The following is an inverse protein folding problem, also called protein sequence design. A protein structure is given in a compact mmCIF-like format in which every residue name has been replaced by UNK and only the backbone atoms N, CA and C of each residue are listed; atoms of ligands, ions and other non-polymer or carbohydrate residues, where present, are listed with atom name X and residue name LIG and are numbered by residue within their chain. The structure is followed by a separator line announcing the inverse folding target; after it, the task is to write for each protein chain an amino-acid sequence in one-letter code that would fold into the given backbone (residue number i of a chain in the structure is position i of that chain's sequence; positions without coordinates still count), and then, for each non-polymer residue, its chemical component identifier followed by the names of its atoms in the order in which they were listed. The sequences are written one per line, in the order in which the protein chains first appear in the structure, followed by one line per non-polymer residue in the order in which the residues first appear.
data_IF_999642853389
#
_entry.id   IF_999642853389
#
_cell.length_a   1.000
_cell.length_b   1.000
_cell.length_c   1.000
_cell.angle_alpha   90.00
_cell.angle_beta   90.00
_cell.angle_gamma   90.00
#
_symmetry.space_group_name_H-M   'P 1'
#
loop_
_entity.id
_entity.type
_entity.pdbx_description
1 polymer ?
#
# COMPACT_ATOMS: atom_id res chain seq x y z
N UNK A 1 -22.38 -9.16 -11.16
CA UNK A 1 -21.67 -7.99 -10.80
C UNK A 1 -20.19 -7.68 -11.49
N UNK A 2 -19.57 -6.27 -11.74
CA UNK A 2 -18.39 -6.39 -11.91
C UNK A 2 -17.10 -6.89 -11.29
N UNK A 3 -16.24 -7.33 -12.03
CA UNK A 3 -15.22 -7.81 -11.41
C UNK A 3 -14.28 -6.56 -10.65
N UNK A 4 -13.71 -6.59 -9.60
CA UNK A 4 -13.36 -5.47 -8.81
C UNK A 4 -12.30 -6.21 -7.57
N UNK A 5 -11.02 -5.09 -7.61
CA UNK A 5 -9.95 -5.69 -6.22
C UNK A 5 -10.53 -4.45 -5.57
N UNK A 6 -9.56 -5.30 -4.43
CA UNK A 6 -9.49 -3.96 -3.63
C UNK A 6 -8.56 -2.99 -3.16
N UNK A 7 -8.39 -1.75 -3.17
CA UNK A 7 -7.05 -1.27 -2.63
C UNK A 7 -7.58 -0.59 -1.03
N UNK A 8 -6.47 -1.22 0.03
CA UNK A 8 -6.44 -0.81 1.44
C UNK A 8 -5.58 -0.05 1.35
N UNK A 9 -5.81 1.28 2.04
CA UNK A 9 -4.23 2.27 2.71
C UNK A 9 -4.12 1.03 3.85
N UNK A 10 -2.72 1.79 3.99
CA UNK A 10 -2.24 1.25 5.49
C UNK A 10 -2.90 2.21 6.33
N UNK A 11 -2.53 1.46 7.84
CA UNK A 11 -3.07 2.10 9.06
C UNK A 11 -2.44 3.07 9.98
N UNK A 12 -2.99 4.04 10.89
CA UNK A 12 -2.30 5.68 10.75
C UNK A 12 -0.73 5.06 11.44
N UNK A 13 0.56 5.79 10.49
CA UNK A 13 1.43 5.17 10.85
C UNK A 13 1.77 6.56 11.98
N UNK A 14 3.16 6.48 12.72
CA UNK A 14 3.87 7.68 13.68
C UNK A 14 3.67 8.51 12.86
N UNK A 15 3.78 8.84 11.33
CA UNK A 15 4.21 9.68 10.13
C UNK A 15 3.43 10.50 10.07
N UNK A 16 2.42 9.50 10.52
CA UNK A 16 1.04 10.26 10.30
C UNK A 16 0.25 10.79 11.39
N UNK A 17 1.00 10.25 12.34
CA UNK A 17 0.58 11.02 13.64
C UNK A 17 0.80 12.24 13.75
N UNK A 18 2.19 12.53 13.80
CA UNK A 18 3.14 14.12 13.44
C UNK A 18 2.20 15.32 12.78
N UNK A 19 2.55 14.44 11.43
CA UNK A 19 2.00 14.57 10.14
C UNK A 19 0.61 16.05 10.41
N UNK A 20 -0.32 15.56 10.28
CA UNK A 20 -1.80 15.76 10.56
C UNK A 20 -1.87 16.44 11.98
N UNK A 21 -1.04 16.60 12.80
CA UNK A 21 -0.92 17.92 13.79
C UNK A 21 -0.34 19.17 13.47
N UNK A 22 0.79 19.23 12.99
CA UNK A 22 1.91 19.52 12.65
C UNK A 22 1.70 20.06 10.71
N UNK A 23 1.78 19.58 10.22
CA UNK A 23 1.95 19.64 8.86
C UNK A 23 3.11 19.77 8.40
N UNK A 24 4.42 19.10 9.28
CA UNK A 24 5.61 19.18 9.06
C UNK A 24 6.16 18.12 8.89
N UNK A 25 7.29 17.62 8.11
CA UNK A 25 7.65 16.06 7.90
C UNK A 25 8.53 16.02 9.13
N UNK A 26 7.84 14.93 10.15
CA UNK A 26 9.06 14.18 11.42
C UNK A 26 10.40 14.16 11.24
N UNK A 27 10.69 13.95 10.25
CA UNK A 27 12.04 13.12 9.62
C UNK A 27 11.91 11.76 9.94
N UNK A 28 10.71 11.11 10.03
CA UNK A 28 11.16 9.69 10.74
C UNK A 28 10.90 8.66 9.59
N UNK A 29 11.86 8.00 8.99
CA UNK A 29 12.31 7.11 7.97
C UNK A 29 11.26 5.76 8.25
N UNK A 30 10.59 5.01 7.51
CA UNK A 30 10.11 4.21 7.41
C UNK A 30 8.91 3.37 8.99
N UNK A 31 8.04 4.77 8.98
CA UNK A 31 7.32 4.29 10.32
C UNK A 31 6.85 3.41 10.71
N UNK A 32 6.34 3.00 11.74
CA UNK A 32 5.41 1.87 12.09
C UNK A 32 3.98 2.39 12.15
N UNK A 33 3.17 1.28 12.53
CA UNK A 33 2.02 1.84 12.61
C UNK A 33 1.87 2.41 14.50
N UNK A 34 0.95 3.12 14.56
CA UNK A 34 0.38 3.71 15.70
C UNK A 34 -0.43 2.59 16.54
N UNK A 35 -1.24 2.49 17.35
CA UNK A 35 -2.16 1.53 18.34
C UNK A 35 -3.11 2.16 17.56
N UNK A 36 -3.36 2.89 17.56
CA UNK A 36 -4.95 3.30 16.29
C UNK A 36 -4.67 2.60 14.93
N UNK A 37 -3.31 2.93 14.04
CA UNK A 37 -3.00 2.10 13.08
C UNK A 37 -3.40 0.48 13.09
N UNK A 38 -2.85 0.35 14.18
CA UNK A 38 -3.18 -1.38 14.78
C UNK A 38 -4.47 -1.84 14.79
N UNK A 39 -4.69 -1.34 15.27
CA UNK A 39 -6.95 -1.80 15.23
C UNK A 39 -7.45 -0.95 14.44
N UNK A 40 -7.01 0.06 13.83
CA UNK A 40 -7.93 -0.14 12.08
C UNK A 40 -6.96 -1.17 11.24
N UNK A 41 -5.97 -1.80 11.46
CA UNK A 41 -5.44 -3.12 10.57
C UNK A 41 -6.81 -4.09 10.94
N UNK A 42 -6.66 -4.37 12.10
CA UNK A 42 -7.26 -5.52 12.70
C UNK A 42 -9.04 -5.01 12.26
N UNK A 43 -9.08 -4.09 12.09
CA UNK A 43 -10.84 -3.66 11.62
C UNK A 43 -10.95 -4.43 10.22
N UNK A 44 -9.95 -3.28 9.59
CA UNK A 44 -10.05 -3.96 7.60
C UNK A 44 -9.87 -5.40 7.50
N UNK A 45 -8.89 -6.03 8.72
CA UNK A 45 -8.78 -7.66 8.75
C UNK A 45 -10.68 -8.40 8.77
N UNK A 46 -10.40 -8.09 9.83
CA UNK A 46 -12.09 -8.55 10.22
C UNK A 46 -13.25 -8.20 9.05
N UNK A 47 -13.63 -6.95 8.37
CA UNK A 47 -14.18 -6.75 7.57
C UNK A 47 -13.77 -7.21 5.94
N UNK A 48 -12.38 -7.51 5.37
CA UNK A 48 -12.50 -8.20 4.43
C UNK A 48 -12.27 -9.51 4.29
N UNK A 49 -12.19 -10.12 5.38
CA UNK A 49 -11.82 -11.50 5.75
C UNK A 49 -13.58 -12.45 5.53
N UNK A 50 -14.40 -11.92 5.50
CA UNK A 50 -15.66 -12.12 4.87
C UNK A 50 -15.70 -11.92 3.53
N UNK A 51 -15.07 -11.80 2.50
CA UNK A 51 -15.23 -11.50 1.06
C UNK A 51 -14.31 -12.79 0.83
N UNK A 52 -14.05 -13.03 -0.83
CA UNK A 52 -13.52 -14.31 -0.94
C UNK A 52 -12.28 -13.29 -1.74
N UNK A 53 -11.25 -13.75 -1.14
CA UNK A 53 -10.29 -13.16 -1.26
C UNK A 53 -9.06 -13.82 -1.04
N UNK A 54 -8.36 -14.40 -2.23
CA UNK A 54 -7.21 -15.17 -2.73
C UNK A 54 -6.19 -14.57 -2.82
N UNK A 55 -5.71 -13.25 -2.72
CA UNK A 55 -4.15 -13.15 -3.20
C UNK A 55 -4.26 -11.32 -1.99
N UNK A 56 -3.15 -11.37 -1.74
CA UNK A 56 -2.68 -10.27 -0.89
C UNK A 56 -1.19 -9.45 -1.33
N UNK A 57 -1.33 -8.70 -1.74
CA UNK A 57 0.07 -7.38 -2.30
C UNK A 57 -0.08 -6.77 -1.44
N UNK A 58 1.27 -6.38 -1.23
CA UNK A 58 1.80 -5.38 0.15
C UNK A 58 2.68 -4.70 -0.39
N UNK A 59 2.58 -3.08 -0.20
CA UNK A 59 4.09 -2.60 -0.66
C UNK A 59 4.92 -2.87 0.37
N UNK A 60 6.84 -2.58 0.43
CA UNK A 60 7.52 -3.50 1.39
C UNK A 60 7.53 -2.20 2.11
N UNK A 61 7.08 -1.27 2.50
CA UNK A 61 7.25 -0.45 3.84
C UNK A 61 6.48 -1.13 5.10
N UNK A 62 7.13 -0.50 6.20
CA UNK A 62 6.95 -1.58 7.41
C UNK A 62 5.22 -1.18 7.67
N UNK A 63 4.59 0.15 7.44
CA UNK A 63 3.07 0.26 7.47
C UNK A 63 2.47 -0.80 7.63
N UNK A 64 2.94 -1.07 5.74
CA UNK A 64 1.39 -1.76 4.66
C UNK A 64 2.08 -3.00 5.46
N UNK A 65 3.26 -3.72 5.48
CA UNK A 65 3.48 -4.74 6.03
C UNK A 65 2.38 -5.45 7.22
N UNK A 66 2.92 -4.19 8.42
CA UNK A 66 1.75 -4.58 9.71
C UNK A 66 0.48 -4.33 9.36
N UNK A 67 -0.13 -3.63 8.60
CA UNK A 67 -1.32 -3.44 8.01
C UNK A 67 -2.10 -4.67 7.50
N UNK A 68 -1.01 -5.08 6.41
CA UNK A 68 -1.68 -6.80 5.56
C UNK A 68 -1.52 -7.92 6.51
N UNK A 69 -0.63 -8.27 7.63
CA UNK A 69 -0.10 -8.88 8.26
C UNK A 69 -1.55 -9.58 9.18
N UNK A 70 -2.38 -8.89 10.00
CA UNK A 70 -3.99 -9.38 10.48
C UNK A 70 -4.51 -10.07 9.40
N UNK A 71 -4.43 -9.56 8.27
CA UNK A 71 -5.62 -10.09 7.13
C UNK A 71 -5.00 -11.01 6.62
N UNK A 72 -3.61 -11.41 6.53
CA UNK A 72 -3.15 -12.61 5.98
C UNK A 72 -3.31 -13.85 6.87
N UNK A 73 -3.31 -13.69 7.99
CA UNK A 73 -3.54 -14.49 9.33
C UNK A 73 -4.68 -15.09 9.31
N UNK A 74 -5.97 -14.18 9.13
CA UNK A 74 -7.51 -14.04 9.18
C UNK A 74 -7.86 -15.31 7.90
N UNK A 75 -6.84 -15.17 6.82
CA UNK A 75 -7.38 -15.89 5.65
C UNK A 75 -6.58 -17.19 5.01
N UNK A 76 -5.77 -17.00 5.96
CA UNK A 76 -4.36 -18.06 5.72
C UNK A 76 -3.69 -18.12 4.12
N UNK A 77 -3.42 -16.79 3.53
CA UNK A 77 -2.89 -15.95 2.16
C UNK A 77 -1.75 -15.51 2.32
N UNK A 78 -0.72 -16.12 1.82
CA UNK A 78 0.34 -15.37 1.82
C UNK A 78 0.30 -13.58 0.77
N UNK A 79 1.48 -13.13 1.86
CA UNK A 79 1.34 -12.10 1.32
C UNK A 79 2.89 -11.56 0.49
N UNK A 80 2.25 -11.65 -0.71
CA UNK A 80 3.21 -11.28 -1.85
C UNK A 80 4.01 -9.50 -1.47
N UNK A 81 4.77 -9.43 -1.63
CA UNK A 81 5.84 -7.95 -1.34
C UNK A 81 5.78 -7.56 -2.99
N UNK A 82 5.36 -6.26 -2.88
CA UNK A 82 5.69 -5.73 -4.54
C UNK A 82 5.68 -4.39 -4.35
N UNK A 83 6.76 -3.94 -4.70
CA UNK A 83 7.31 -1.94 -4.48
C UNK A 83 6.85 -1.10 -5.61
N UNK A 84 6.10 -2.25 -6.64
CA UNK A 84 5.19 -1.20 -7.48
C UNK A 84 4.43 -0.50 -6.91
N UNK A 85 3.74 -0.82 -5.99
CA UNK A 85 2.30 -0.53 -4.78
C UNK A 85 3.12 0.42 -4.39
N UNK A 86 4.22 0.60 -3.98
CA UNK A 86 5.30 1.85 -2.89
C UNK A 86 4.35 3.26 -2.82
N UNK A 87 4.64 4.04 -1.93
CA UNK A 87 3.85 5.34 -1.99
C UNK A 87 4.86 6.27 -3.12
N UNK A 88 4.42 7.32 -3.17
CA UNK A 88 4.95 8.74 -4.25
C UNK A 88 5.81 8.89 -2.98
N UNK A 89 7.13 9.13 -3.34
CA UNK A 89 8.15 9.09 -2.70
C UNK A 89 8.15 10.88 -2.58
N UNK A 90 7.73 11.92 -1.37
CA UNK A 90 7.93 13.00 -1.18
C UNK A 90 8.31 13.32 0.32
N UNK A 91 8.53 12.28 1.09
CA UNK A 91 8.37 12.62 2.67
C UNK A 91 9.81 11.57 3.62
N UNK A 92 10.35 12.19 4.35
CA UNK A 92 11.51 11.42 5.23
C UNK A 92 10.78 9.54 4.94
N UNK A 93 9.36 9.33 5.66
CA UNK A 93 8.18 8.14 6.02
C UNK A 93 8.63 7.11 4.40
N UNK A 94 9.27 7.70 3.18
CA UNK A 94 9.44 7.23 2.18
C UNK A 94 10.43 6.36 2.08
N UNK A 95 11.49 7.05 2.64
CA UNK A 95 12.82 6.07 2.50
C UNK A 95 12.71 4.55 3.41
N UNK A 96 12.76 3.24 2.13
CA UNK A 96 12.23 2.35 2.99
C UNK A 96 13.08 1.85 4.06
N UNK A 97 13.28 0.43 4.50
CA UNK A 97 13.83 0.05 5.42
C UNK A 97 14.65 -1.08 4.03
N UNK A 98 16.17 -1.10 3.89
CA UNK A 98 16.90 -2.20 3.12
C UNK A 98 16.31 -3.61 3.05
N UNK A 99 16.22 -4.10 2.44
CA UNK A 99 15.51 -6.08 2.03
C UNK A 99 16.39 -6.28 2.73
N UNK A 100 18.19 -6.46 3.09
CA UNK A 100 18.11 -7.40 3.94
C UNK A 100 17.90 -7.40 5.55
N UNK A 101 17.28 -6.54 5.73
CA UNK A 101 16.93 -6.04 6.96
C UNK A 101 15.06 -6.28 7.37
N UNK A 102 14.42 -5.72 5.76
CA UNK A 102 13.03 -6.55 5.81
C UNK A 102 12.79 -8.53 6.12
N UNK A 103 14.10 -9.08 5.42
CA UNK A 103 14.14 -10.35 5.11
C UNK A 103 14.51 -10.94 7.05
N UNK A 104 15.31 -9.99 7.86
CA UNK A 104 15.32 -10.21 9.18
C UNK A 104 14.29 -10.05 10.07
N UNK A 105 13.43 -9.23 9.36
CA UNK A 105 12.36 -8.78 10.54
C UNK A 105 11.55 -9.37 10.19
N UNK A 106 11.17 -9.73 8.94
CA UNK A 106 10.27 -10.81 8.30
C UNK A 106 10.18 -12.11 7.93
N UNK A 107 10.76 -12.85 8.47
CA UNK A 107 11.56 -13.55 7.91
C UNK A 107 9.85 -15.19 7.26
N UNK A 108 9.07 -14.93 7.34
CA UNK A 108 8.27 -15.43 6.81
C UNK A 108 7.58 -14.66 5.55
N UNK A 109 7.77 -13.46 4.86
CA UNK A 109 8.00 -12.72 3.40
C UNK A 109 9.09 -12.90 2.87
N UNK A 110 8.45 -13.33 1.21
CA UNK A 110 10.04 -13.14 0.50
C UNK A 110 9.74 -11.69 -0.10
N UNK A 111 10.96 -11.52 0.03
CA UNK A 111 11.67 -10.13 -0.56
C UNK A 111 12.84 -10.55 -1.57
N UNK A 112 12.51 -11.65 -1.81
CA UNK A 112 14.20 -12.26 -3.03
C UNK A 112 14.03 -11.03 -4.35
N UNK A 113 13.04 -10.72 -4.77
CA UNK A 113 12.17 -9.88 -5.91
C UNK A 113 13.02 -7.90 -5.59
N UNK A 114 13.29 -8.04 -4.65
CA UNK A 114 13.43 -6.41 -4.01
C UNK A 114 15.14 -6.19 -4.40
N UNK A 115 15.13 -5.34 -4.87
CA UNK A 115 16.71 -4.47 -4.72
C UNK A 115 17.06 -4.17 -3.32
N UNK A 116 17.75 -4.37 -3.25
CA UNK A 116 18.50 -4.42 -1.25
C UNK A 116 17.42 -2.48 -1.51
N UNK A 117 18.14 -1.60 -1.87
CA UNK A 117 17.43 -0.32 -1.99
C UNK A 117 16.19 0.00 -3.16
N UNK A 118 14.84 -0.27 -2.57
CA UNK A 118 13.56 -0.72 -3.10
C UNK A 118 13.17 0.96 -3.85
N UNK A 119 13.68 1.92 -3.01
CA UNK A 119 12.82 3.34 -2.91
C UNK A 119 13.83 3.87 -3.77
N UNK A 120 12.72 4.67 -4.19
CA UNK A 120 13.47 6.07 -5.70
C UNK A 120 14.72 7.10 -4.55
N UNK A 121 15.74 7.33 -5.12
CA UNK A 121 16.80 8.09 -4.58
C UNK A 121 16.38 9.65 -4.01
N UNK A 122 15.16 9.99 -4.64
CA UNK A 122 14.36 11.54 -4.30
C UNK A 122 13.09 11.32 -5.00
N UNK A 123 12.76 12.87 -4.58
CA UNK A 123 11.02 12.78 -5.21
C UNK A 123 10.72 12.42 -6.22
N UNK A 124 9.54 11.68 -6.22
CA UNK A 124 8.92 10.63 -7.84
C UNK A 124 7.84 11.62 -8.31
N UNK A 125 8.20 12.25 -9.38
CA UNK A 125 7.14 12.83 -10.21
C UNK A 125 5.90 12.51 -10.39
N UNK A 126 4.91 13.52 -10.86
CA UNK A 126 3.46 12.93 -11.14
C UNK A 126 3.50 12.27 -12.20
N UNK A 127 4.61 12.31 -13.34
CA UNK A 127 4.59 11.71 -14.54
C UNK A 127 4.93 10.00 -14.13
N UNK A 128 5.96 9.93 -13.00
CA UNK A 128 6.88 9.02 -12.80
C UNK A 128 5.77 7.70 -12.15
N UNK A 129 4.74 8.00 -11.17
CA UNK A 129 3.65 7.28 -10.24
C UNK A 129 2.52 7.56 -11.54
N UNK A 130 2.70 7.75 -12.33
CA UNK A 130 1.05 7.54 -13.20
C UNK A 130 1.37 6.83 -14.19
N UNK A 131 2.84 6.55 -14.24
CA UNK A 131 3.31 5.38 -15.35
C UNK A 131 3.39 3.84 -14.39
N UNK A 132 3.72 4.10 -13.30
CA UNK A 132 4.04 2.82 -12.24
C UNK A 132 2.57 2.63 -12.06
N UNK A 133 1.70 3.84 -11.94
CA UNK A 133 0.00 2.63 -11.41
C UNK A 133 -0.71 2.48 -12.87
N UNK A 134 -0.26 2.86 -14.08
CA UNK A 134 -0.38 1.86 -15.46
C UNK A 134 -0.17 0.74 -15.48
N UNK A 135 1.67 0.95 -15.20
CA UNK A 135 2.22 -0.88 -15.64
C UNK A 135 1.49 -1.70 -14.22
N UNK A 136 0.77 -1.11 -13.15
CA UNK A 136 0.47 -1.80 -12.07
C UNK A 136 -1.06 -2.48 -12.77
N UNK A 137 -2.14 -0.92 -13.49
CA UNK A 137 -3.52 -1.48 -13.65
C UNK A 137 -3.23 -3.07 -14.25
N UNK A 138 -2.03 -2.54 -15.58
CA UNK A 138 -1.88 -4.17 -16.64
C UNK A 138 -1.42 -5.53 -15.78
N UNK A 139 -0.33 -5.45 -15.01
CA UNK A 139 -0.04 -6.29 -14.38
C UNK A 139 -1.13 -7.02 -13.46
N UNK A 140 -2.03 -6.35 -12.90
CA UNK A 140 -2.85 -7.29 -11.94
C UNK A 140 -4.40 -7.48 -12.83
N UNK A 141 -4.23 -6.70 -14.04
CA UNK A 141 -5.52 -7.30 -14.45
C UNK A 141 -5.30 -8.44 -15.62
N UNK A 142 -3.59 -8.35 -15.89
CA UNK A 142 -3.60 -9.77 -16.23
C UNK A 142 -3.78 -11.10 -15.70
N UNK A 143 -3.79 -11.24 -14.55
CA UNK A 143 -3.83 -11.91 -13.38
C UNK A 143 -5.01 -12.59 -13.18
N UNK A 144 -5.05 -13.72 -13.59
CA UNK A 144 -6.29 -14.51 -13.19
C UNK A 144 -6.82 -14.76 -12.32
N UNK A 145 -8.15 -14.64 -12.14
CA UNK A 145 -8.73 -14.04 -10.60
C UNK A 145 -8.89 -12.79 -9.66
N UNK A 146 -8.28 -11.68 -11.14
CA UNK A 146 -7.70 -10.17 -10.03
C UNK A 146 -8.50 -10.05 -9.26
N UNK A 147 -10.01 -10.14 -9.49
CA UNK A 147 -11.22 -9.37 -8.68
C UNK A 147 -11.01 -10.24 -7.07
N UNK A 148 -9.76 -11.09 -6.84
CA UNK A 148 -9.99 -11.57 -5.85
C UNK A 148 -8.67 -11.26 -5.13
N UNK A 149 -8.12 -10.33 -5.70
CA UNK A 149 -7.32 -9.08 -4.75
C UNK A 149 -7.34 -8.33 -3.71
N UNK A 150 -6.22 -7.75 -2.66
CA UNK A 150 -6.51 -6.72 -2.09
C UNK A 150 -4.82 -6.39 -2.08
N UNK A 151 -4.84 -4.95 -2.30
CA UNK A 151 -3.61 -4.14 -2.21
C UNK A 151 -3.61 -3.70 -1.40
N UNK A 152 -2.39 -3.73 -0.56
CA UNK A 152 -2.51 -3.05 0.61
C UNK A 152 -1.24 -1.88 0.57
N UNK A 153 -1.23 -0.34 0.44
CA UNK A 153 -0.91 0.36 -0.37
C UNK A 153 -1.17 1.72 0.28
N UNK A 154 -0.83 2.76 -0.41
CA UNK A 154 -1.09 4.09 0.29
C UNK A 154 -1.38 5.51 -0.43
N UNK A 155 -1.79 6.37 0.29
CA UNK A 155 -2.63 7.26 0.12
C UNK A 155 -2.48 8.12 -1.52
N UNK A 156 -0.80 8.36 -2.01
CA UNK A 156 -0.83 8.57 -3.01
C UNK A 156 -1.36 7.88 -4.19
N UNK A 157 -0.48 6.48 -3.98
CA UNK A 157 -0.61 5.49 -4.87
C UNK A 157 -2.06 5.05 -5.11
N UNK A 158 -3.17 5.48 -4.02
CA UNK A 158 -4.88 5.36 -4.54
C UNK A 158 -5.24 6.23 -5.51
N UNK A 159 -4.68 7.21 -4.87
CA UNK A 159 -5.26 8.64 -5.11
C UNK A 159 -5.05 8.79 -6.73
N UNK A 160 -3.27 8.08 -7.57
CA UNK A 160 -3.35 7.79 -8.49
C UNK A 160 -4.34 6.78 -9.47
N UNK A 161 -4.43 5.54 -8.55
CA UNK A 161 -4.87 4.61 -9.37
C UNK A 161 -6.45 5.11 -9.61
N UNK A 162 -7.64 5.91 -8.18
CA UNK A 162 -8.39 6.29 -8.79
C UNK A 162 -9.24 7.34 -8.38
N UNK A 163 -8.21 8.06 -8.53
CA UNK A 163 -8.72 10.15 -7.72
C UNK A 163 -9.32 10.32 -6.66
N UNK A 164 -9.46 8.95 -5.71
CA UNK A 164 -10.09 9.59 -4.46
C UNK A 164 -9.26 9.29 -3.56
N UNK A 165 -9.18 10.28 -2.38
CA UNK A 165 -8.52 9.98 -1.18
C UNK A 165 -9.83 9.16 0.00
N UNK A 166 -8.51 8.93 0.25
CA UNK A 166 -9.19 7.67 1.61
C UNK A 166 -8.46 7.84 2.68
N UNK A 167 -9.19 7.77 3.66
CA UNK A 167 -8.71 7.52 5.25
C UNK A 167 -7.51 6.23 5.58
N UNK A 168 -6.66 6.17 7.09
CA UNK A 168 -6.14 5.26 7.17
C UNK A 168 -6.91 4.37 7.75
N UNK A 169 -6.41 3.27 6.99
CA UNK A 169 -7.03 1.96 7.40
C UNK A 169 -8.45 1.55 6.68
N UNK A 170 -8.58 2.48 5.54
CA UNK A 170 -9.87 2.34 5.06
C UNK A 170 -9.87 1.91 3.28
N UNK A 171 -10.36 0.88 2.71
CA UNK A 171 -10.26 0.65 1.58
C UNK A 171 -11.61 0.92 0.91
N UNK A 172 -11.03 1.00 -0.68
CA UNK A 172 -12.17 1.29 -1.65
C UNK A 172 -12.14 0.29 -3.21
N UNK A 173 -13.15 -0.14 -3.51
CA UNK A 173 -12.93 -1.33 -4.89
C UNK A 173 -12.46 -0.48 -5.87
N UNK A 174 -12.30 -1.11 -6.77
CA UNK A 174 -11.24 -0.39 -8.40
C UNK A 174 -11.39 -1.70 -9.05
N UNK A 175 -11.70 -1.03 -10.21
CA UNK A 175 -11.28 -2.08 -11.38
C UNK A 175 -10.21 -1.32 -12.10
N UNK A 176 -9.60 -2.60 -12.59
CA UNK A 176 -8.25 -1.90 -12.81
C UNK A 176 -8.44 -1.66 -14.45
N UNK A 177 -9.13 -1.95 -15.16
CA UNK A 177 -10.04 -1.86 -16.76
C UNK A 177 -10.29 -0.54 -16.42
N UNK A 178 -10.87 0.27 -15.77
CA UNK A 178 -11.17 1.94 -15.74
C UNK A 178 -10.51 3.08 -16.12
N UNK A 179 -10.64 3.77 -17.10
CA UNK A 179 -10.26 5.06 -17.10
C UNK A 179 -8.94 5.61 -15.75
N UNK A 180 -7.86 5.63 -16.02
CA UNK A 180 -7.30 6.67 -15.26
C UNK A 180 -7.81 7.94 -14.47
N UNK A 181 -7.85 8.52 -13.49
CA UNK A 181 -8.42 10.02 -13.44
C UNK A 181 -7.53 10.74 -14.13
N UNK A 182 -8.52 11.65 -14.67
CA UNK A 182 -7.77 12.85 -15.25
C UNK A 182 -7.15 13.86 -15.08
N UNK A 183 -7.19 14.33 -13.95
CA UNK A 183 -6.32 15.45 -13.01
C UNK A 183 -6.07 14.50 -11.60
N UNK A 184 -5.41 14.56 -11.09
CA UNK A 184 -5.03 14.76 -9.60
C UNK A 184 -4.89 15.30 -8.72
N UNK A 185 -5.60 15.73 -7.65
CA UNK A 185 -5.09 16.93 -6.62
C UNK A 185 -4.12 15.64 -5.51
N UNK A 186 -3.20 16.02 -5.62
CA UNK A 186 -2.06 16.06 -4.36
C UNK A 186 -1.86 16.76 -3.77
N UNK A 187 -3.20 17.32 -2.56
CA UNK A 187 -3.46 18.10 -1.40
C UNK A 187 -4.05 16.89 -0.36
N UNK A 188 -3.13 16.65 0.70
CA UNK A 188 -3.74 15.74 1.87
C UNK A 188 -4.17 16.61 2.83
#
# INVERSE_FOLDING_TARGET
MAAIMILLRHGQSEFNLHFNATRQDPGIIDPTLTGLGRAQASEAARALSLMPIRRIISSPYTRTLQTAAPLARALGVPVSVNPIVRERYAFACDVGTPRTDLERTWPQLDFSSLEEVWWPAGEESARSIKTRAASFRAAVFALPNWSDTVVVTHWGFILCLTGQSVANGTWLRCDPAASPPSSIRWRA
#
